data_IF_948646401779
#
_entry.id   IF_948646401779
#
_cell.length_a   1.000
_cell.length_b   1.000
_cell.length_c   1.000
_cell.angle_alpha   90.00
_cell.angle_beta   90.00
_cell.angle_gamma   90.00
#
_symmetry.space_group_name_H-M   'P 1'
#
loop_
_entity.id
_entity.type
_entity.pdbx_description
1 polymer ?
#
# COMPACT_ATOMS: atom_id res chain seq x y z
N UNK A 1 -1.45 5.80 25.60
CA UNK A 1 -0.99 4.33 24.82
C UNK A 1 -1.94 3.84 24.17
N UNK A 2 -1.39 3.11 22.77
CA UNK A 2 -2.69 3.19 21.63
C UNK A 2 -3.20 1.83 22.30
N UNK A 3 -4.61 1.72 21.82
CA UNK A 3 -5.15 0.41 21.92
C UNK A 3 -4.81 -0.49 21.19
N UNK A 4 -4.89 -1.91 21.68
CA UNK A 4 -4.75 -3.41 20.98
C UNK A 4 -5.58 -3.43 19.59
N UNK A 5 -6.76 -2.51 19.15
CA UNK A 5 -7.59 -2.51 18.53
C UNK A 5 -6.71 -1.33 17.59
N UNK A 6 -6.22 -0.57 17.76
CA UNK A 6 -5.43 0.60 16.83
C UNK A 6 -4.26 0.14 16.30
N UNK A 7 -3.18 -0.72 17.10
CA UNK A 7 -2.63 -1.95 16.84
C UNK A 7 -2.75 -2.38 15.32
N UNK A 8 -4.21 -2.84 15.64
CA UNK A 8 -3.91 -4.05 14.89
C UNK A 8 -4.48 -3.03 13.25
N UNK A 9 -5.23 -2.24 13.30
CA UNK A 9 -5.90 -1.29 12.00
C UNK A 9 -4.46 -0.77 11.42
N UNK A 10 -3.27 -0.27 12.78
CA UNK A 10 -2.29 0.30 11.84
C UNK A 10 -1.50 -0.85 11.05
N UNK A 11 -1.35 -2.49 11.18
CA UNK A 11 -1.17 -3.44 10.64
C UNK A 11 -2.18 -3.89 9.38
N UNK A 12 -3.42 -3.44 9.80
CA UNK A 12 -3.98 -3.61 8.13
C UNK A 12 -3.69 -2.81 6.97
N UNK A 13 -3.58 -1.34 7.38
CA UNK A 13 -2.88 -0.29 6.82
C UNK A 13 -1.42 -0.89 6.25
N UNK A 14 -0.71 -0.90 7.08
CA UNK A 14 0.43 -1.11 6.62
C UNK A 14 0.63 -2.39 5.47
N UNK A 15 0.12 -3.61 5.73
CA UNK A 15 0.28 -4.94 4.84
C UNK A 15 -0.64 -3.77 3.26
N UNK A 16 -1.95 -3.22 3.59
CA UNK A 16 -2.40 -2.75 2.29
C UNK A 16 -1.41 -2.27 1.47
N UNK A 17 -0.53 -0.91 1.98
CA UNK A 17 0.60 -0.51 1.72
C UNK A 17 1.83 -0.95 1.00
N UNK A 18 2.26 -2.65 1.49
CA UNK A 18 3.12 -2.70 0.99
C UNK A 18 4.45 -3.09 2.05
N UNK A 19 3.85 -2.35 3.42
CA UNK A 19 5.22 -2.04 4.41
C UNK A 19 5.61 -3.06 5.35
N UNK A 20 5.09 -3.87 5.23
CA UNK A 20 5.25 -5.07 6.57
C UNK A 20 6.12 -6.27 5.36
N UNK A 21 6.88 -6.78 6.58
CA UNK A 21 7.64 -7.65 5.83
C UNK A 21 7.14 -8.75 5.91
N UNK A 22 8.16 -9.78 4.95
CA UNK A 22 7.51 -11.14 4.85
C UNK A 22 6.81 -12.19 5.72
N UNK A 23 7.36 -11.96 6.53
CA UNK A 23 7.21 -12.56 7.97
C UNK A 23 5.84 -12.14 8.38
N UNK A 24 5.73 -10.62 8.56
CA UNK A 24 4.35 -10.15 9.36
C UNK A 24 3.47 -10.06 8.61
N UNK A 25 3.73 -10.32 7.07
CA UNK A 25 2.51 -10.51 6.18
C UNK A 25 1.84 -11.79 6.18
N UNK A 26 2.79 -12.86 6.50
CA UNK A 26 2.35 -14.26 6.55
C UNK A 26 1.43 -14.12 8.02
N UNK A 27 1.83 -13.89 8.69
CA UNK A 27 1.75 -13.88 9.87
C UNK A 27 0.02 -13.38 10.18
N UNK A 28 0.30 -12.09 9.51
CA UNK A 28 -1.58 -11.58 9.14
C UNK A 28 -2.26 -12.41 8.25
N UNK A 29 -1.89 -12.77 7.31
CA UNK A 29 -2.38 -14.06 6.35
C UNK A 29 -3.43 -15.26 6.97
N UNK A 30 -2.51 -15.48 7.92
CA UNK A 30 -3.04 -16.42 8.42
C UNK A 30 -4.06 -15.49 9.88
N UNK A 31 -3.74 -14.79 10.52
CA UNK A 31 -4.96 -14.10 11.32
C UNK A 31 -5.99 -13.71 9.99
N UNK A 32 -6.26 -13.15 9.38
CA UNK A 32 -7.20 -12.70 8.73
C UNK A 32 -8.13 -14.21 7.93
N UNK A 33 -7.36 -15.34 7.62
CA UNK A 33 -8.32 -16.19 7.39
C UNK A 33 -8.45 -17.53 8.96
N UNK A 34 -8.10 -16.71 9.57
CA UNK A 34 -8.96 -17.68 11.04
C UNK A 34 -10.08 -16.18 11.91
N UNK A 35 -9.77 -15.47 11.67
CA UNK A 35 -11.13 -14.15 12.45
C UNK A 35 -11.72 -13.76 10.69
N UNK A 36 -13.05 -13.63 11.32
CA UNK A 36 -13.99 -13.41 10.24
C UNK A 36 -14.37 -11.64 10.24
N UNK A 37 -14.00 -11.55 11.31
CA UNK A 37 -14.33 -9.74 11.79
C UNK A 37 -12.71 -9.07 11.33
N UNK A 38 -11.49 -9.50 11.65
CA UNK A 38 -10.87 -9.39 11.54
C UNK A 38 -10.28 -8.94 9.29
N UNK A 39 -11.30 -9.86 8.75
CA UNK A 39 -11.13 -9.96 7.47
C UNK A 39 -11.87 -9.12 6.92
N UNK A 40 -13.21 -8.84 7.68
CA UNK A 40 -14.22 -7.56 7.68
C UNK A 40 -13.76 -6.31 7.49
N UNK A 41 -12.75 -6.37 8.18
CA UNK A 41 -12.10 -4.50 8.54
C UNK A 41 -10.96 -4.68 7.54
N UNK A 42 -10.20 -5.71 7.32
CA UNK A 42 -9.37 -5.41 5.81
C UNK A 42 -10.19 -5.22 4.56
N UNK A 43 -11.22 -6.06 4.26
CA UNK A 43 -12.22 -5.71 3.26
C UNK A 43 -12.95 -3.93 2.95
N UNK A 44 -12.94 -3.63 4.40
CA UNK A 44 -13.41 -2.14 4.54
C UNK A 44 -12.85 -1.39 4.09
N UNK A 45 -11.42 -1.44 4.39
CA UNK A 45 -10.12 -0.74 4.08
C UNK A 45 -9.74 -1.02 2.39
N UNK A 46 -9.64 -2.35 2.23
CA UNK A 46 -9.46 -2.17 0.56
C UNK A 46 -10.68 -1.61 -0.66
N UNK A 47 -11.94 -1.75 0.21
CA UNK A 47 -12.94 -1.14 -0.79
C UNK A 47 -12.66 0.67 -0.55
N UNK A 48 -12.21 0.82 0.93
CA UNK A 48 -11.54 2.57 0.26
C UNK A 48 -10.90 2.80 -0.50
N UNK A 49 -9.59 1.86 -0.35
CA UNK A 49 -8.26 2.32 -1.58
C UNK A 49 -9.24 2.23 -2.87
N UNK A 50 -9.69 1.67 -3.01
CA UNK A 50 -10.70 1.08 -4.59
C UNK A 50 -11.08 1.92 -4.73
N UNK A 51 -11.38 3.08 -4.07
CA UNK A 51 -12.97 4.35 -4.34
C UNK A 51 -11.88 5.22 -4.71
N UNK A 52 -10.80 5.35 -3.66
CA UNK A 52 -9.66 5.86 -3.92
C UNK A 52 -8.92 6.35 -5.27
N UNK A 53 -8.90 5.04 -5.67
CA UNK A 53 -7.87 4.44 -6.89
C UNK A 53 -8.32 4.84 -7.93
N UNK A 54 -9.91 5.19 -8.19
CA UNK A 54 -10.77 5.40 -9.07
C UNK A 54 -10.56 7.17 -9.54
N UNK A 55 -10.45 8.27 -8.62
CA UNK A 55 -10.31 9.37 -8.52
C UNK A 55 -9.40 9.77 -10.19
N UNK A 56 -9.89 10.58 -10.68
CA UNK A 56 -9.40 11.09 -11.60
C UNK A 56 -7.56 10.81 -11.66
N UNK A 57 -6.85 10.67 -12.45
CA UNK A 57 -5.35 10.69 -11.86
C UNK A 57 -4.97 11.89 -13.24
N UNK A 58 -4.09 12.33 -12.29
CA UNK A 58 -3.73 13.77 -13.00
C UNK A 58 -2.74 13.78 -13.79
N UNK A 59 -2.63 13.80 -15.19
CA UNK A 59 -1.54 13.80 -15.99
C UNK A 59 -0.12 14.54 -15.93
N UNK A 60 1.03 13.61 -16.25
CA UNK A 60 2.38 14.36 -15.44
C UNK A 60 2.33 15.29 -17.06
N UNK A 61 3.03 16.45 -17.07
CA UNK A 61 3.75 17.36 -17.48
C UNK A 61 4.08 16.75 -18.60
N UNK A 62 4.21 17.53 -19.81
CA UNK A 62 4.55 16.81 -21.41
C UNK A 62 6.41 17.00 -21.24
N UNK A 63 6.66 15.82 -21.66
CA UNK A 63 8.62 16.04 -21.94
C UNK A 63 9.04 15.55 -20.39
N UNK A 64 7.96 14.84 -19.48
CA UNK A 64 8.21 14.46 -17.66
C UNK A 64 9.41 13.23 -18.18
N UNK A 65 8.61 12.05 -18.88
CA UNK A 65 9.39 11.31 -19.28
C UNK A 65 10.57 11.07 -20.03
N UNK A 66 10.68 12.16 -21.08
CA UNK A 66 11.94 12.30 -21.34
C UNK A 66 13.36 12.60 -20.77
N UNK A 67 12.45 13.71 -19.80
CA UNK A 67 13.69 14.48 -18.84
C UNK A 67 14.09 13.38 -17.92
N UNK A 68 13.31 12.56 -17.36
CA UNK A 68 13.60 11.32 -15.97
C UNK A 68 14.69 10.19 -16.85
N UNK A 69 14.29 9.95 -18.25
CA UNK A 69 15.11 8.73 -18.93
C UNK A 69 16.59 9.96 -19.13
N UNK A 70 16.65 10.74 -19.91
CA UNK A 70 17.86 11.36 -19.94
C UNK A 70 18.59 11.76 -18.23
N UNK A 71 18.04 11.88 -17.50
CA UNK A 71 18.58 11.85 -16.78
C UNK A 71 19.24 10.57 -15.80
N UNK A 72 18.53 9.40 -15.69
CA UNK A 72 19.01 7.90 -15.79
C UNK A 72 20.04 7.76 -16.33
N UNK A 73 19.84 7.59 -17.61
CA UNK A 73 21.07 7.73 -18.95
C UNK A 73 22.24 8.42 -18.49
N UNK A 74 22.42 9.45 -17.79
CA UNK A 74 23.52 10.42 -17.69
C UNK A 74 24.30 9.75 -16.65
N UNK A 75 23.20 9.47 -15.59
CA UNK A 75 23.76 8.83 -13.99
C UNK A 75 24.72 7.17 -14.19
N UNK A 76 23.84 6.62 -15.41
CA UNK A 76 24.19 5.01 -15.53
C UNK A 76 25.57 5.50 -16.59
N UNK A 77 25.97 6.43 -17.15
CA UNK A 77 27.58 6.37 -18.00
C UNK A 77 28.46 7.27 -16.63
N UNK A 78 28.60 7.62 -15.88
CA UNK A 78 29.46 8.25 -15.04
C UNK A 78 29.71 7.13 -13.63
#
# INVERSE_FOLDING_TARGET
MPSRKDKLRESLSAYLDGELSDAEARDLDAALARDPDLAAEMASLRAVRDLLGRLPRASAPAGLAGRVLAQAERERLL
#
